data_IF_367578223786
#
_entry.id   IF_367578223786
#
_cell.length_a   1.000
_cell.length_b   1.000
_cell.length_c   1.000
_cell.angle_alpha   90.00
_cell.angle_beta   90.00
_cell.angle_gamma   90.00
#
_symmetry.space_group_name_H-M   'P 1'
#
loop_
_entity.id
_entity.type
_entity.pdbx_description
1 polymer ?
#
# COMPACT_ATOMS: atom_id res chain seq x y z
N UNK A 1 -1.28 -14.37 -22.07
CA UNK A 1 -0.10 -13.20 -21.94
C UNK A 1 0.04 -12.15 -21.47
N UNK A 2 0.50 -11.23 -20.42
CA UNK A 2 0.22 -10.05 -20.31
C UNK A 2 0.08 -8.94 -21.78
N UNK A 3 -0.65 -8.02 -21.33
CA UNK A 3 -0.26 -6.96 -22.29
C UNK A 3 0.85 -5.78 -22.42
N UNK A 4 1.33 -5.75 -21.22
CA UNK A 4 2.77 -5.23 -21.53
C UNK A 4 3.50 -5.87 -20.97
N UNK A 5 4.99 -5.09 -20.99
CA UNK A 5 6.26 -5.56 -20.80
C UNK A 5 7.18 -4.31 -19.97
N UNK A 6 8.67 -4.95 -19.13
CA UNK A 6 8.63 -4.21 -17.91
C UNK A 6 9.39 -2.97 -19.15
N UNK A 7 9.88 -3.35 -20.11
CA UNK A 7 10.47 -1.79 -21.37
C UNK A 7 9.46 -1.02 -21.37
N UNK A 8 8.03 -1.60 -21.03
CA UNK A 8 7.26 0.02 -21.32
C UNK A 8 6.30 1.19 -19.79
N UNK A 9 7.44 0.77 -18.84
CA UNK A 9 7.47 1.44 -17.99
C UNK A 9 8.79 2.65 -17.85
N UNK A 10 9.21 2.56 -18.69
CA UNK A 10 10.63 3.17 -18.52
C UNK A 10 9.96 5.02 -19.22
N UNK A 11 10.63 5.95 -18.08
CA UNK A 11 10.53 7.24 -18.58
C UNK A 11 9.53 7.42 -17.59
N UNK A 12 8.62 6.37 -16.72
CA UNK A 12 7.82 7.00 -16.08
C UNK A 12 7.41 7.52 -14.82
N UNK A 13 8.64 8.27 -14.37
CA UNK A 13 8.83 9.43 -13.21
C UNK A 13 9.33 8.41 -11.84
N UNK A 14 9.28 7.13 -12.26
CA UNK A 14 9.14 6.20 -10.77
C UNK A 14 11.07 5.65 -10.97
N UNK A 15 11.84 5.31 -9.40
CA UNK A 15 13.48 5.68 -9.63
C UNK A 15 13.64 4.18 -10.48
N UNK A 16 12.45 3.06 -10.40
CA UNK A 16 12.58 1.95 -10.80
C UNK A 16 11.68 1.18 -11.91
N UNK A 17 11.43 0.81 -12.78
CA UNK A 17 10.04 0.48 -13.87
C UNK A 17 10.04 -0.91 -13.54
N UNK A 18 10.71 -1.31 -12.36
CA UNK A 18 10.29 -2.64 -11.89
C UNK A 18 9.03 -2.38 -11.01
N UNK A 19 9.15 -1.27 -10.43
CA UNK A 19 7.92 -0.87 -9.88
C UNK A 19 6.74 -0.65 -9.78
N UNK A 20 6.40 0.03 -10.94
CA UNK A 20 4.68 0.23 -12.01
C UNK A 20 4.48 -1.08 -12.26
N UNK A 21 5.55 -2.10 -13.04
CA UNK A 21 5.24 -3.58 -13.96
C UNK A 21 4.90 -4.42 -12.58
N UNK A 22 5.35 -4.33 -11.21
CA UNK A 22 5.09 -5.44 -10.18
C UNK A 22 3.91 -5.12 -10.15
N UNK A 23 2.74 -3.44 -10.04
CA UNK A 23 1.47 -3.38 -9.53
C UNK A 23 0.62 -3.87 -10.35
N UNK A 24 0.87 -3.63 -11.82
CA UNK A 24 0.18 -4.27 -12.94
C UNK A 24 0.43 -5.95 -12.87
N UNK A 25 0.82 -6.41 -12.92
CA UNK A 25 1.28 -8.15 -12.84
C UNK A 25 0.65 -8.20 -11.66
N UNK A 26 0.17 -7.50 -10.50
CA UNK A 26 -0.84 -7.87 -8.86
C UNK A 26 -2.46 -7.72 -9.61
N UNK A 27 -2.54 -6.57 -10.43
CA UNK A 27 -3.82 -6.33 -10.87
C UNK A 27 -4.71 -7.37 -12.24
N UNK A 28 -3.74 -7.62 -12.61
CA UNK A 28 -4.34 -8.60 -14.20
C UNK A 28 -3.63 -10.09 -13.79
N UNK A 29 -2.76 -10.56 -12.76
CA UNK A 29 -2.31 -11.82 -12.23
C UNK A 29 -4.35 -12.69 -12.19
N UNK A 30 -5.38 -12.14 -11.84
CA UNK A 30 -6.48 -12.70 -11.13
C UNK A 30 -7.17 -13.16 -12.57
N UNK A 31 -6.93 -11.79 -13.81
CA UNK A 31 -7.62 -12.02 -15.36
C UNK A 31 -7.12 -12.67 -15.74
N UNK A 32 -5.61 -13.01 -15.58
CA UNK A 32 -5.05 -13.66 -16.84
C UNK A 32 -4.77 -15.07 -16.84
N UNK A 33 -4.15 -15.47 -15.15
CA UNK A 33 -3.48 -16.89 -15.28
C UNK A 33 -4.69 -18.08 -14.73
N UNK A 34 -4.60 -18.72 -15.84
CA UNK A 34 -5.58 -19.73 -15.99
C UNK A 34 -5.65 -20.61 -14.65
N UNK A 35 -6.82 -20.89 -14.33
CA UNK A 35 -7.09 -22.08 -13.02
C UNK A 35 -7.38 -21.11 -11.58
N UNK A 36 -6.84 -19.62 -11.42
CA UNK A 36 -7.13 -19.25 -10.24
C UNK A 36 -8.90 -18.71 -9.67
N UNK A 37 -8.61 -19.12 -8.47
CA UNK A 37 -10.02 -18.90 -7.97
C UNK A 37 -10.73 -17.75 -8.18
N UNK A 38 -12.04 -17.06 -8.01
CA UNK A 38 -12.52 -15.95 -8.02
C UNK A 38 -11.81 -14.80 -7.14
N UNK A 39 -11.06 -15.07 -5.82
CA UNK A 39 -11.09 -14.37 -5.02
C UNK A 39 -9.48 -14.86 -5.02
N UNK A 40 -8.06 -14.14 -5.15
CA UNK A 40 -7.37 -14.19 -4.88
C UNK A 40 -6.80 -13.43 -4.42
N UNK A 41 -6.03 -14.20 -3.36
CA UNK A 41 -5.01 -12.96 -2.16
C UNK A 41 -3.82 -12.54 -2.64
N UNK A 42 -3.03 -11.74 -3.23
CA UNK A 42 -2.00 -11.47 -3.55
C UNK A 42 -1.49 -10.69 -2.13
N UNK A 43 0.18 -11.04 -1.97
CA UNK A 43 0.79 -10.53 -1.07
C UNK A 43 2.13 -10.10 -1.75
N UNK A 44 3.06 -9.18 -1.23
CA UNK A 44 3.95 -8.97 -1.18
C UNK A 44 4.99 -10.14 -0.54
N UNK A 45 6.39 -10.30 -1.60
CA UNK A 45 7.29 -11.36 -0.98
C UNK A 45 7.45 -11.24 0.54
N UNK A 46 8.00 -10.41 0.77
CA UNK A 46 8.78 -9.93 1.83
C UNK A 46 7.57 -9.89 3.13
N UNK A 47 6.14 -9.80 2.98
CA UNK A 47 5.39 -10.34 4.36
C UNK A 47 5.76 -11.59 5.04
N UNK A 48 5.20 -11.69 6.40
CA UNK A 48 5.38 -12.77 7.26
C UNK A 48 4.29 -12.84 8.14
N UNK A 49 3.51 -13.58 7.89
CA UNK A 49 2.30 -13.89 8.83
C UNK A 49 2.75 -14.24 10.48
N UNK A 50 2.22 -13.74 11.36
CA UNK A 50 2.70 -13.72 12.69
C UNK A 50 1.04 -14.71 13.00
N UNK A 51 0.14 -14.04 12.82
CA UNK A 51 -0.99 -15.11 13.27
C UNK A 51 -1.82 -15.49 12.21
N UNK A 52 -1.34 -17.43 12.34
CA UNK A 52 -2.26 -18.41 11.95
C UNK A 52 -3.69 -18.50 11.02
N UNK A 53 -4.58 -17.76 12.04
CA UNK A 53 -5.80 -17.34 12.01
C UNK A 53 -6.31 -16.51 11.31
N UNK A 54 -5.17 -15.33 10.48
CA UNK A 54 -5.69 -14.60 9.50
C UNK A 54 -6.40 -14.91 8.27
N UNK A 55 -7.52 -14.52 8.22
CA UNK A 55 -8.78 -14.59 7.28
C UNK A 55 -8.69 -13.13 6.32
N UNK A 56 -9.09 -13.38 4.88
CA UNK A 56 -8.87 -12.53 4.07
C UNK A 56 -10.36 -12.52 3.25
N UNK A 57 -11.18 -13.51 3.74
CA UNK A 57 -12.94 -13.39 2.83
C UNK A 57 -13.60 -13.48 4.54
N UNK A 58 -14.94 -12.94 3.97
CA UNK A 58 -15.99 -12.95 5.30
C UNK A 58 -17.14 -14.41 4.42
N UNK A 59 -17.67 -15.42 4.98
CA UNK A 59 -18.73 -15.88 4.31
C UNK A 59 -19.53 -15.17 4.13
N UNK A 60 -20.11 -14.93 3.49
CA UNK A 60 -21.93 -14.43 3.30
C UNK A 60 -22.50 -15.77 3.29
N UNK A 61 -23.96 -15.11 4.57
CA UNK A 61 -24.58 -16.21 4.16
C UNK A 61 -25.83 -15.64 3.05
N UNK A 62 -26.38 -16.45 3.57
CA UNK A 62 -27.61 -16.70 2.29
C UNK A 62 -27.35 -16.73 0.36
N UNK A 63 -25.79 -17.46 0.14
CA UNK A 63 -25.56 -18.20 -1.50
C UNK A 63 -25.17 -16.42 -1.80
N UNK A 64 -24.57 -15.16 -1.06
CA UNK A 64 -23.90 -14.09 -1.78
C UNK A 64 -22.57 -14.39 -1.56
N UNK A 65 -22.17 -13.66 -2.79
CA UNK A 65 -21.12 -13.73 -3.12
C UNK A 65 -20.05 -13.28 -1.68
N UNK A 66 -18.70 -14.02 -1.39
CA UNK A 66 -18.13 -13.96 -0.38
C UNK A 66 -17.57 -11.72 -0.41
N UNK A 67 -17.38 -11.29 0.81
CA UNK A 67 -17.23 -10.01 1.20
C UNK A 67 -15.34 -9.98 1.59
N UNK A 68 -14.41 -9.40 0.52
CA UNK A 68 -12.99 -9.29 0.78
C UNK A 68 -13.18 -8.31 1.87
N UNK A 69 -12.28 -8.67 2.95
CA UNK A 69 -11.38 -8.11 4.03
C UNK A 69 -10.09 -7.44 3.34
N UNK A 70 -11.20 -5.81 3.09
CA UNK A 70 -9.84 -4.46 3.00
C UNK A 70 -9.15 -4.15 3.82
N UNK A 71 -7.10 -4.93 3.87
CA UNK A 71 -6.66 -4.25 4.70
C UNK A 71 -6.46 -2.98 4.84
N UNK A 72 -6.75 -2.33 5.95
CA UNK A 72 -6.19 -0.44 5.65
C UNK A 72 -5.52 -0.42 7.23
N UNK A 73 -4.59 0.87 7.05
CA UNK A 73 -4.20 1.25 8.16
C UNK A 73 -4.76 2.51 8.08
N UNK A 74 -4.71 2.70 9.70
CA UNK A 74 -4.86 4.41 9.56
C UNK A 74 -3.89 5.34 10.58
N UNK A 75 -4.25 6.56 11.10
CA UNK A 75 -2.71 7.25 11.50
C UNK A 75 -3.25 6.75 13.13
N UNK A 76 -4.56 6.87 13.22
CA UNK A 76 -5.16 6.74 14.87
C UNK A 76 -4.80 5.33 15.19
N UNK A 77 -4.68 4.46 14.58
CA UNK A 77 -4.42 2.77 14.93
C UNK A 77 -3.20 2.06 14.55
N UNK A 78 -2.24 2.66 13.92
CA UNK A 78 -0.64 2.13 13.24
C UNK A 78 -0.07 3.43 13.75
N UNK A 79 0.54 3.84 14.85
CA UNK A 79 1.42 4.82 15.20
C UNK A 79 3.01 3.75 15.00
N UNK A 80 3.94 4.29 14.03
CA UNK A 80 3.82 5.62 13.19
C UNK A 80 3.75 5.21 12.11
N UNK A 81 2.71 6.35 11.19
CA UNK A 81 2.92 6.00 9.86
C UNK A 81 3.71 6.85 9.23
N UNK A 82 4.41 6.49 8.45
CA UNK A 82 5.76 6.99 7.55
C UNK A 82 6.04 8.30 7.47
N UNK A 83 4.42 9.33 7.01
CA UNK A 83 4.16 10.64 7.14
C UNK A 83 2.97 11.10 7.16
N UNK A 84 2.72 12.38 7.33
CA UNK A 84 1.52 12.56 7.03
C UNK A 84 1.59 12.61 5.24
N UNK A 85 2.84 12.93 4.93
CA UNK A 85 3.10 12.84 3.53
C UNK A 85 3.10 11.12 2.80
N UNK A 86 2.76 10.51 3.75
CA UNK A 86 2.59 9.06 3.08
C UNK A 86 1.07 9.06 3.00
N UNK A 87 0.33 9.26 3.60
CA UNK A 87 -1.12 9.05 3.52
C UNK A 87 -1.79 9.72 2.37
N UNK A 88 -0.91 10.81 1.77
CA UNK A 88 -1.35 11.95 1.17
C UNK A 88 -0.38 11.12 -0.38
N UNK A 89 0.49 10.49 -0.35
CA UNK A 89 0.98 10.49 -1.55
C UNK A 89 0.53 10.03 -2.59
N UNK A 90 -0.66 8.72 -2.63
CA UNK A 90 -1.82 8.44 -4.02
C UNK A 90 -2.92 9.42 -4.19
N UNK A 91 -3.00 10.32 -3.35
CA UNK A 91 -4.39 11.22 -3.47
C UNK A 91 -4.64 11.40 -4.94
N UNK A 92 -3.56 11.90 -6.10
CA UNK A 92 -3.54 12.35 -6.94
C UNK A 92 -3.89 11.57 -7.98
N UNK A 93 -3.03 10.26 -7.52
CA UNK A 93 -3.01 9.16 -8.45
C UNK A 93 -4.64 8.76 -8.50
N UNK A 94 -5.39 8.41 -7.80
CA UNK A 94 -6.67 7.75 -7.71
C UNK A 94 -7.83 8.40 -9.03
N UNK A 95 -7.72 9.97 -9.12
CA UNK A 95 -7.91 10.73 -9.61
C UNK A 95 -7.96 10.73 -11.46
N UNK A 96 -6.53 10.67 -11.55
CA UNK A 96 -5.67 10.37 -12.79
C UNK A 96 -5.98 9.15 -13.36
N UNK A 97 -6.19 8.06 -12.92
CA UNK A 97 -7.02 6.59 -13.07
C UNK A 97 -8.44 6.76 -13.66
N UNK A 98 -9.12 7.58 -12.90
CA UNK A 98 -10.40 7.44 -12.40
C UNK A 98 -11.09 8.53 -12.41
N UNK A 99 -11.50 9.49 -13.41
CA UNK A 99 -12.34 10.64 -12.80
C UNK A 99 -13.54 10.84 -11.49
N UNK A 100 -13.48 11.59 -10.63
CA UNK A 100 -14.10 11.71 -9.78
C UNK A 100 -13.61 10.02 -8.01
N UNK A 101 -13.11 9.27 -8.81
CA UNK A 101 -12.69 8.36 -7.94
C UNK A 101 -11.43 8.78 -6.54
N UNK A 102 -11.74 8.92 -5.35
CA UNK A 102 -10.58 9.11 -4.34
C UNK A 102 -10.58 8.12 -3.35
N UNK A 103 -9.90 8.60 -1.86
CA UNK A 103 -9.55 8.11 -1.04
C UNK A 103 -11.07 8.25 -0.07
N UNK A 104 -11.30 7.01 0.93
CA UNK A 104 -12.67 8.03 1.86
C UNK A 104 -12.07 8.44 2.81
N UNK A 105 -10.92 8.02 3.19
CA UNK A 105 -10.28 8.98 4.02
C UNK A 105 -8.91 9.92 3.87
N UNK A 106 -9.29 10.16 2.82
CA UNK A 106 -7.57 11.51 2.74
C UNK A 106 -6.45 11.22 3.57
N UNK A 107 -5.54 11.40 3.70
CA UNK A 107 -4.82 11.81 5.03
C UNK A 107 -5.03 10.91 6.46
N UNK A 108 -6.04 10.31 6.49
CA UNK A 108 -6.30 9.60 7.39
C UNK A 108 -5.85 7.58 7.19
N UNK A 109 -6.21 7.36 5.81
CA UNK A 109 -5.94 6.09 5.48
C UNK A 109 -5.58 5.75 4.72
N UNK A 110 -5.02 4.50 4.36
CA UNK A 110 -4.35 4.19 3.14
C UNK A 110 -4.65 2.28 3.07
N UNK A 111 -4.80 2.09 2.03
CA UNK A 111 -5.08 0.92 1.61
C UNK A 111 -3.52 -0.23 1.44
N UNK A 112 -2.53 0.71 1.61
CA UNK A 112 -1.26 -0.08 1.05
C UNK A 112 -0.46 -1.03 2.37
N UNK A 113 -1.31 -2.28 2.72
CA UNK A 113 -0.90 -3.16 3.29
C UNK A 113 -0.17 -4.18 3.21
N UNK A 114 0.27 -3.86 1.84
CA UNK A 114 1.58 -5.08 1.46
C UNK A 114 0.33 -6.61 0.86
N UNK A 115 -0.38 -6.39 0.73
CA UNK A 115 -1.60 -7.54 0.48
C UNK A 115 -2.91 -7.23 0.38
N UNK A 116 -3.73 -8.08 -0.56
CA UNK A 116 -5.05 -7.76 -0.83
C UNK A 116 -5.52 -8.86 -1.01
N UNK A 117 -7.22 -9.09 -0.40
CA UNK A 117 -7.94 -9.93 -1.33
C UNK A 117 -8.46 -9.54 -3.18
N UNK A 118 -7.81 -9.33 -3.62
CA UNK A 118 -8.19 -8.92 -4.92
C UNK A 118 -9.68 -10.25 -5.28
N UNK A 119 -10.81 -9.89 -5.79
CA UNK A 119 -11.84 -10.29 -6.57
C UNK A 119 -12.18 -10.03 -7.95
N UNK A 120 -12.04 -11.23 -8.45
CA UNK A 120 -12.23 -11.15 -10.14
C UNK A 120 -13.00 -9.98 -10.92
N UNK A 121 -14.47 -9.94 -10.43
CA UNK A 121 -15.62 -9.24 -10.88
C UNK A 121 -15.09 -7.65 -10.71
N UNK A 122 -15.12 -7.83 -9.60
CA UNK A 122 -14.50 -6.14 -9.20
C UNK A 122 -13.20 -5.56 -10.11
N UNK A 123 -12.25 -6.50 -10.15
CA UNK A 123 -11.24 -5.79 -10.88
C UNK A 123 -11.55 -5.90 -12.69
N UNK A 124 -12.36 -7.11 -13.05
CA UNK A 124 -13.05 -7.04 -14.57
C UNK A 124 -13.81 -5.24 -14.51
N UNK A 125 -14.65 -4.78 -13.57
CA UNK A 125 -15.62 -3.52 -13.71
C UNK A 125 -14.73 -2.39 -13.35
N UNK A 126 -13.02 -2.24 -12.62
CA UNK A 126 -12.59 -1.46 -12.58
C UNK A 126 -12.39 -1.43 -13.72
N UNK A 127 -11.14 -2.33 -14.70
CA UNK A 127 -10.87 -1.94 -16.05
C UNK A 127 -11.56 -1.35 -16.84
N UNK A 128 -13.01 -2.34 -16.75
CA UNK A 128 -13.99 -1.49 -17.92
C UNK A 128 -14.44 -0.23 -17.62
N UNK A 129 -14.74 0.16 -16.11
CA UNK A 129 -14.91 1.58 -15.44
C UNK A 129 -13.63 2.57 -16.23
N UNK A 130 -12.84 2.21 -15.69
CA UNK A 130 -11.11 3.23 -16.47
C UNK A 130 -11.48 3.45 -17.58
N UNK A 131 -11.28 1.97 -18.89
CA UNK A 131 -11.51 2.19 -19.70
C UNK A 131 -12.65 3.02 -20.93
N UNK A 132 -13.84 2.74 -20.14
CA UNK A 132 -14.96 3.65 -20.24
C UNK A 132 -14.38 5.34 -20.35
N UNK A 133 -14.01 5.61 -19.19
CA UNK A 133 -13.86 7.00 -18.73
C UNK A 133 -12.67 7.73 -20.22
N UNK A 134 -11.81 6.99 -20.25
CA UNK A 134 -11.32 7.42 -21.97
C UNK A 134 -12.00 7.70 -22.77
N UNK A 135 -13.04 7.87 -23.55
CA UNK A 135 -13.85 7.79 -24.12
C UNK A 135 -13.55 7.24 -25.85
N UNK A 136 -13.75 8.06 -26.61
CA UNK A 136 -13.18 7.52 -28.30
C UNK A 136 -11.31 7.27 -27.81
N UNK A 137 -10.62 7.29 -27.36
CA UNK A 137 -9.25 7.05 -27.63
C UNK A 137 -9.02 5.42 -27.27
N UNK A 138 -10.17 4.94 -26.42
CA UNK A 138 -10.37 3.51 -26.22
C UNK A 138 -8.64 2.68 -26.09
N UNK A 139 -8.04 3.71 -24.96
CA UNK A 139 -6.73 3.40 -23.63
C UNK A 139 -7.17 1.97 -23.37
N UNK A 140 -5.99 1.03 -23.41
CA UNK A 140 -6.17 -0.45 -22.38
C UNK A 140 -5.81 0.34 -21.11
N UNK A 141 -6.54 -0.44 -19.91
CA UNK A 141 -6.16 0.00 -18.32
C UNK A 141 -4.65 0.39 -18.10
N UNK A 142 -3.80 -0.88 -18.61
CA UNK A 142 -2.52 -0.49 -18.28
C UNK A 142 -2.05 0.60 -18.61
N UNK A 143 -2.19 1.23 -19.86
CA UNK A 143 -2.40 2.48 -20.81
C UNK A 143 -2.42 3.88 -19.31
N UNK A 144 -3.23 3.92 -19.19
CA UNK A 144 -4.13 4.58 -18.34
C UNK A 144 -3.32 4.79 -16.55
N UNK A 145 -3.21 3.75 -16.37
CA UNK A 145 -2.53 3.31 -15.06
C UNK A 145 -0.87 3.82 -14.91
N UNK A 146 -0.34 3.64 -16.19
CA UNK A 146 1.41 4.05 -16.74
C UNK A 146 1.17 5.61 -16.68
N UNK A 147 0.25 5.93 -17.41
CA UNK A 147 -0.19 7.32 -17.83
C UNK A 147 -0.29 8.54 -16.16
N UNK A 148 -1.14 8.11 -15.69
CA UNK A 148 -1.71 8.37 -14.77
C UNK A 148 -0.12 8.42 -13.64
N UNK A 149 0.14 7.64 -13.33
CA UNK A 149 1.60 7.09 -12.67
C UNK A 149 2.86 8.01 -12.99
N UNK A 150 2.75 8.12 -14.07
CA UNK A 150 3.76 9.52 -15.29
C UNK A 150 3.19 10.78 -14.46
N UNK A 151 2.35 11.42 -14.44
CA UNK A 151 1.26 12.44 -14.29
C UNK A 151 1.46 12.44 -12.61
N UNK A 152 2.07 11.59 -12.03
CA UNK A 152 1.74 11.77 -10.24
C UNK A 152 3.32 11.47 -9.99
N UNK A 153 4.45 12.05 -11.01
CA UNK A 153 5.84 11.52 -10.53
C UNK A 153 6.17 10.13 -9.88
N UNK A 154 5.79 9.30 -10.90
CA UNK A 154 5.74 7.79 -10.32
C UNK A 154 5.02 7.14 -9.27
N UNK A 155 4.58 8.07 -8.29
CA UNK A 155 4.03 7.72 -7.31
C UNK A 155 2.57 6.98 -7.69
N UNK A 156 2.53 5.53 -7.88
CA UNK A 156 1.38 4.65 -8.10
C UNK A 156 1.07 3.70 -7.25
N UNK A 157 0.03 3.13 -6.87
CA UNK A 157 -0.32 1.89 -5.86
C UNK A 157 -2.01 1.62 -6.46
N UNK A 158 -1.47 -0.19 -6.74
CA UNK A 158 -2.64 -1.04 -7.23
C UNK A 158 -3.34 -1.47 -5.90
N UNK A 159 -2.93 -1.28 -4.52
CA UNK A 159 -3.64 -1.60 -3.41
C UNK A 159 -4.54 -0.47 -3.27
N UNK A 160 -4.11 1.29 -3.46
CA UNK A 160 -4.25 2.01 -2.42
C UNK A 160 -5.83 2.15 -3.91
N UNK A 161 -5.43 1.93 -5.19
CA UNK A 161 -6.47 2.08 -6.17
C UNK A 161 -7.72 0.94 -6.03
N UNK A 162 -7.17 -0.80 -6.25
CA UNK A 162 -8.09 -1.06 -5.66
C UNK A 162 -9.17 -1.25 -4.46
N UNK A 163 -8.47 -0.54 -3.21
CA UNK A 163 -9.10 -0.39 -1.68
C UNK A 163 -10.10 0.75 -2.57
N UNK A 164 -10.02 1.77 -2.67
CA UNK A 164 -10.86 2.80 -3.31
C UNK A 164 -12.28 2.65 -3.94
N UNK A 165 -11.74 1.49 -5.14
CA UNK A 165 -12.72 1.81 -6.18
C UNK A 165 -13.43 0.28 -5.55
N UNK A 166 -13.24 -0.46 -4.84
CA UNK A 166 -14.27 -1.77 -4.35
C UNK A 166 -14.91 -1.00 -3.15
N UNK A 167 -14.65 0.34 -2.65
CA UNK A 167 -14.88 0.65 -1.24
C UNK A 167 -16.23 2.12 -2.04
N UNK A 168 -15.85 2.25 -3.05
CA UNK A 168 -17.23 3.20 -3.97
C UNK A 168 -18.20 2.55 -4.50
N UNK A 169 -17.69 1.47 -5.09
CA UNK A 169 -18.18 0.51 -6.57
C UNK A 169 -19.28 -0.53 -5.65
N UNK A 170 -18.65 -1.18 -4.52
CA UNK A 170 -19.14 -2.62 -3.96
C UNK A 170 -19.10 -2.65 -2.65
N UNK A 171 -19.57 -1.64 -2.10
CA UNK A 171 -18.94 -1.33 -0.37
C UNK A 171 -20.06 -2.44 0.20
N UNK A 172 -20.61 -3.56 -0.04
CA UNK A 172 -21.03 -4.19 0.42
C UNK A 172 -20.32 -5.81 0.30
N UNK A 173 -19.36 -5.48 -0.48
CA UNK A 173 -18.58 -6.66 -0.52
C UNK A 173 -16.68 -6.18 -0.15
N UNK A 174 -16.65 -5.29 0.19
CA UNK A 174 -15.78 -4.65 0.76
C UNK A 174 -15.41 -4.07 2.09
N UNK A 175 -15.27 -5.11 2.96
CA UNK A 175 -15.74 -5.42 4.79
C UNK A 175 -13.60 -4.15 4.96
N UNK A 176 -14.01 -3.09 5.31
CA UNK A 176 -12.22 -2.26 5.87
C UNK A 176 -12.25 -3.18 7.16
N UNK A 177 -10.87 -3.83 7.65
CA UNK A 177 -9.89 -4.37 8.75
C UNK A 177 -9.12 -4.02 8.74
N UNK A 178 -8.63 -3.48 10.01
CA UNK A 178 -7.44 -2.62 10.55
C UNK A 178 -6.43 -4.28 10.92
N UNK A 179 -5.13 -4.54 10.15
CA UNK A 179 -4.40 -4.89 10.39
C UNK A 179 -3.11 -4.82 11.15
N UNK A 180 -2.54 -4.95 12.10
CA UNK A 180 -1.18 -4.21 13.23
C UNK A 180 0.22 -4.80 12.24
N UNK A 181 0.48 -3.96 11.32
CA UNK A 181 2.24 -4.41 11.02
C UNK A 181 2.90 -4.08 11.70
N UNK A 182 4.24 -4.43 11.25
CA UNK A 182 5.93 -3.62 11.45
C UNK A 182 6.14 -3.94 10.63
N UNK A 183 6.98 -2.72 10.06
CA UNK A 183 8.48 -2.64 9.40
C UNK A 183 9.58 -3.17 9.47
N UNK A 184 11.05 -4.48 9.33
CA UNK A 184 11.73 -4.63 10.19
C UNK A 184 12.77 -4.48 8.82
N UNK A 185 13.76 -4.34 9.61
CA UNK A 185 15.45 -4.48 8.93
C UNK A 185 15.82 -5.52 8.70
N UNK A 186 15.91 -6.70 9.66
CA UNK A 186 16.04 -7.82 10.11
C UNK A 186 14.99 -8.83 9.83
N UNK A 187 14.63 -9.88 9.42
CA UNK A 187 13.53 -10.88 9.38
C UNK A 187 14.11 -11.81 10.43
N UNK A 188 15.04 -12.48 10.64
CA UNK A 188 15.75 -13.49 11.49
C UNK A 188 15.47 -12.62 13.26
N UNK A 189 15.99 -11.88 13.07
CA UNK A 189 15.43 -10.81 14.92
C UNK A 189 13.93 -11.09 14.95
N UNK A 190 12.95 -10.63 14.21
CA UNK A 190 11.69 -10.44 14.10
C UNK A 190 11.40 -11.77 14.19
N UNK A 191 11.93 -12.71 13.36
CA UNK A 191 11.18 -14.52 13.52
C UNK A 191 11.58 -15.13 14.85
N UNK A 192 12.76 -14.54 15.44
CA UNK A 192 13.30 -14.90 16.75
C UNK A 192 12.20 -14.11 18.01
N UNK A 193 12.42 -12.87 17.76
CA UNK A 193 11.46 -12.27 18.95
C UNK A 193 10.09 -11.08 17.80
N UNK A 194 9.21 -11.67 17.68
CA UNK A 194 8.40 -11.52 17.03
C UNK A 194 7.62 -10.26 17.75
N UNK A 195 7.10 -8.65 16.62
CA UNK A 195 6.79 -7.83 16.94
C UNK A 195 5.69 -7.56 17.78
N UNK A 196 5.50 -7.26 18.83
CA UNK A 196 4.58 -7.59 19.86
C UNK A 196 2.77 -7.23 19.21
N UNK A 197 1.64 -7.48 19.55
CA UNK A 197 0.85 -7.16 19.13
C UNK A 197 1.03 -6.93 17.25
N UNK A 198 1.80 -7.29 16.52
CA UNK A 198 1.75 -7.30 15.53
C UNK A 198 0.83 -8.44 14.91
N UNK A 199 -0.11 -8.66 13.66
CA UNK A 199 -0.56 -9.77 12.37
C UNK A 199 0.28 -10.07 11.98
N UNK A 200 1.27 -9.52 11.02
CA UNK A 200 2.49 -9.54 10.46
C UNK A 200 3.41 -8.57 10.45
N UNK A 201 4.88 -8.68 9.55
CA UNK A 201 6.01 -7.83 9.51
C UNK A 201 6.12 -8.06 7.90
N UNK A 202 6.78 -7.03 7.77
CA UNK A 202 7.09 -6.60 6.05
C UNK A 202 8.70 -6.14 6.50
N UNK A 203 9.56 -7.19 5.72
CA UNK A 203 10.89 -7.48 5.33
C UNK A 203 11.42 -6.34 4.64
N UNK A 204 11.33 -5.55 4.49
CA UNK A 204 11.88 -4.44 2.76
C UNK A 204 13.24 -4.89 3.17
N UNK A 205 14.44 -5.39 2.00
CA UNK A 205 15.43 -5.61 1.16
C UNK A 205 16.32 -3.77 0.95
N UNK A 206 15.81 -2.98 1.06
CA UNK A 206 15.83 -1.92 1.20
C UNK A 206 16.65 -1.11 2.47
N UNK A 207 15.96 -1.78 3.51
CA UNK A 207 16.29 -1.38 5.00
C UNK A 207 17.35 -2.32 5.32
N UNK A 208 17.66 -3.62 5.08
CA UNK A 208 18.47 -4.32 5.52
C UNK A 208 19.91 -3.85 5.43
N UNK A 209 20.86 -3.55 6.00
CA UNK A 209 22.35 -3.89 6.63
C UNK A 209 22.37 -2.10 7.18
N UNK A 210 21.38 -1.04 7.20
CA UNK A 210 21.15 0.15 7.75
C UNK A 210 21.69 0.20 9.18
N UNK A 211 22.32 1.51 9.63
CA UNK A 211 22.43 1.73 10.52
C UNK A 211 21.59 1.77 11.53
N UNK A 212 21.35 2.22 12.80
CA UNK A 212 20.19 2.56 13.62
C UNK A 212 19.50 3.59 13.31
N UNK A 213 20.81 4.46 12.83
CA UNK A 213 20.62 6.24 12.80
C UNK A 213 19.92 5.84 11.73
N UNK A 214 20.25 5.45 10.58
CA UNK A 214 19.66 5.72 8.79
C UNK A 214 18.41 4.60 9.20
N UNK A 215 18.04 3.67 9.74
CA UNK A 215 16.73 3.35 10.13
C UNK A 215 16.08 4.42 10.73
N UNK A 216 16.90 5.25 11.29
CA UNK A 216 15.43 5.87 12.47
C UNK A 216 15.14 7.09 11.61
N UNK A 217 15.63 7.35 10.30
CA UNK A 217 15.94 8.18 9.01
C UNK A 217 14.45 7.74 8.54
N UNK A 218 14.40 6.32 8.08
CA UNK A 218 13.72 5.61 7.05
C UNK A 218 12.46 4.72 7.81
N UNK A 219 13.11 4.10 8.93
CA UNK A 219 12.12 3.72 10.11
C UNK A 219 11.19 4.07 11.51
N UNK A 220 11.73 5.55 11.46
CA UNK A 220 11.38 6.49 12.44
C UNK A 220 10.29 6.59 13.14
N UNK A 221 9.58 6.50 12.05
CA UNK A 221 7.64 5.87 11.59
C UNK A 221 7.22 4.56 11.56
N UNK A 222 7.96 3.49 12.30
CA UNK A 222 7.47 2.88 12.17
C UNK A 222 7.93 1.60 13.43
N UNK A 223 8.63 2.02 14.43
CA UNK A 223 8.25 1.27 15.66
C UNK A 223 7.96 1.66 16.74
N UNK A 224 6.64 2.84 16.42
CA UNK A 224 6.15 3.68 17.23
C UNK A 224 7.24 4.77 18.64
N UNK A 225 7.89 5.21 18.04
CA UNK A 225 9.00 5.64 18.83
C UNK A 225 8.65 7.53 18.57
N UNK A 226 7.41 7.64 19.52
CA UNK A 226 6.82 8.97 19.29
C UNK A 226 7.68 10.35 19.63
N UNK A 227 8.34 10.11 20.47
CA UNK A 227 9.39 11.10 20.90
C UNK A 227 10.64 11.47 19.50
N UNK A 228 11.30 10.21 19.43
CA UNK A 228 11.99 10.63 18.23
C UNK A 228 10.84 11.44 16.93
N UNK A 229 9.73 11.47 17.18
CA UNK A 229 9.08 11.60 15.55
C UNK A 229 8.20 13.33 15.89
N UNK A 230 8.41 13.45 17.39
CA UNK A 230 8.08 15.45 18.26
C UNK A 230 9.42 15.71 18.10
N UNK A 231 10.84 15.26 18.41
CA UNK A 231 12.28 15.51 18.35
C UNK A 231 12.40 16.24 16.97
N UNK A 232 11.80 15.07 15.84
CA UNK A 232 12.21 15.62 14.46
C UNK A 232 11.27 16.13 13.44
N UNK A 233 9.82 16.45 14.46
CA UNK A 233 8.99 17.57 13.78
C UNK A 233 9.81 19.23 14.27
N UNK A 234 10.15 19.20 15.38
CA UNK A 234 11.02 20.05 15.76
C UNK A 234 12.12 20.42 15.43
N UNK A 235 13.33 19.59 14.81
CA UNK A 235 14.22 20.12 14.02
C UNK A 235 14.45 19.88 12.66
N UNK A 236 13.39 19.82 11.75
CA UNK A 236 12.93 19.82 10.72
C UNK A 236 13.88 21.15 9.78
N UNK A 237 14.63 21.03 9.29
CA UNK A 237 15.38 21.89 8.69
C UNK A 237 15.92 23.05 9.43
N UNK A 238 16.69 22.46 10.42
CA UNK A 238 17.51 23.06 11.47
C UNK A 238 18.48 22.68 11.43
N UNK A 239 19.87 22.80 11.67
CA UNK A 239 21.37 22.01 12.33
C UNK A 239 21.50 20.77 13.39
N UNK A 240 22.09 19.76 12.77
CA UNK A 240 21.92 18.52 13.32
C UNK A 240 22.37 18.32 15.21
N UNK A 241 22.67 19.83 15.66
CA UNK A 241 23.10 20.03 17.13
C UNK A 241 22.03 20.05 17.65
N UNK A 242 20.60 20.87 16.91
CA UNK A 242 19.41 21.05 17.78
C UNK A 242 18.72 20.00 18.32
N UNK A 243 18.70 19.02 17.26
CA UNK A 243 18.73 17.47 17.48
C UNK A 243 18.74 16.85 18.30
N UNK A 244 20.08 16.72 18.64
CA UNK A 244 21.06 16.33 19.86
C UNK A 244 20.70 16.80 21.12
N UNK A 245 20.95 18.61 20.89
CA UNK A 245 19.97 18.94 22.10
C UNK A 245 18.76 18.82 22.58
N UNK A 246 17.88 18.65 21.72
CA UNK A 246 16.32 18.67 22.06
C UNK A 246 16.37 17.09 23.05
N UNK A 247 17.00 15.80 21.79
CA UNK A 247 16.83 14.83 22.53
C UNK A 247 17.25 14.08 23.45
N UNK A 248 18.89 14.80 24.30
CA UNK A 248 18.97 14.46 25.43
C UNK A 248 18.82 15.69 26.38
N UNK A 249 17.63 16.42 26.36
CA UNK A 249 16.74 17.52 27.15
C UNK A 249 16.10 16.53 28.31
N UNK A 250 15.98 14.95 27.50
CA UNK A 250 14.54 14.64 28.73
C UNK A 250 13.44 15.31 29.20
N UNK A 251 12.56 16.27 28.20
CA UNK A 251 11.77 16.51 28.09
C UNK A 251 10.51 16.02 27.37
N UNK A 252 11.38 15.04 26.46
CA UNK A 252 10.51 14.22 25.87
C UNK A 252 10.12 12.91 26.41
#
# INVERSE_FOLDING_TARGET
MWPFRLADFEGCGCPSPGWLFQQLLKLYAPLLVQGLAPNVLICDSDVVWLQPSTRFLVDCKDGKLPSAYLCSFCSESCPPIRSAADLNRYNSFLPAVLPGLRKSRPGAESGVCHHAALQRDVLEALFAEVEAAEGSDSREFWEVFRSAAKSCGGRASEYELYFAFARKTFPERAVTRQLTFAVVADPEAALASPPSGAAFFVAHSHLRGLSQDELRDREGVINGDVQGEIVRRLTQGHPHELAQLIGGSGFF
#
